data_IF_644467544801
#
_entry.id   IF_644467544801
#
_cell.length_a   1.000
_cell.length_b   1.000
_cell.length_c   1.000
_cell.angle_alpha   90.00
_cell.angle_beta   90.00
_cell.angle_gamma   90.00
#
_symmetry.space_group_name_H-M   'P 1'
#
loop_
_entity.id
_entity.type
_entity.pdbx_description
1 polymer ?
#
# COMPACT_ATOMS: atom_id res chain seq x y z
N UNK A 1 -22.40 0.52 -21.29
CA UNK A 1 -20.95 -0.11 -20.64
C UNK A 1 -20.55 1.40 -19.34
N UNK A 2 -20.61 0.59 -17.93
CA UNK A 2 -20.53 2.01 -16.87
C UNK A 2 -19.44 1.72 -16.69
N UNK A 3 -18.66 2.71 -16.12
CA UNK A 3 -16.93 2.99 -15.63
C UNK A 3 -16.97 3.66 -14.83
N UNK A 4 -16.58 3.20 -13.71
CA UNK A 4 -16.19 4.03 -12.26
C UNK A 4 -14.67 4.10 -11.87
N UNK A 5 -14.14 5.05 -12.29
CA UNK A 5 -12.86 5.37 -12.38
C UNK A 5 -12.01 4.95 -10.96
N UNK A 6 -11.35 4.79 -11.22
CA UNK A 6 -9.96 4.42 -9.82
C UNK A 6 -10.14 5.87 -8.50
N UNK A 7 -10.12 5.66 -7.63
CA UNK A 7 -10.23 7.20 -6.54
C UNK A 7 -8.87 6.12 -5.99
N UNK A 8 -8.00 7.56 -5.10
CA UNK A 8 -7.07 7.14 -3.90
C UNK A 8 -7.65 6.62 -3.00
N UNK A 9 -9.15 6.98 -2.66
CA UNK A 9 -9.92 6.94 -1.17
C UNK A 9 -10.35 5.31 -1.32
N UNK A 10 -11.10 4.85 -2.50
CA UNK A 10 -11.22 3.64 -2.62
C UNK A 10 -10.36 2.38 -2.98
N UNK A 11 -9.20 2.96 -3.60
CA UNK A 11 -8.29 1.81 -3.72
C UNK A 11 -8.62 1.27 -5.08
N UNK A 12 -9.42 1.00 -5.67
CA UNK A 12 -9.81 0.60 -7.00
C UNK A 12 -10.72 1.89 -7.84
N UNK A 13 -10.88 1.26 -8.87
CA UNK A 13 -11.64 1.44 -10.22
C UNK A 13 -12.74 -0.15 -10.97
N UNK A 14 -13.65 0.16 -11.36
CA UNK A 14 -14.50 -0.80 -11.54
C UNK A 14 -15.03 -0.53 -13.78
N UNK A 15 -15.59 -1.87 -14.29
CA UNK A 15 -15.73 -1.47 -15.71
C UNK A 15 -16.60 -2.30 -15.79
N UNK A 16 -18.09 -2.38 -15.94
CA UNK A 16 -18.90 -2.99 -16.55
C UNK A 16 -19.49 -3.74 -17.55
N UNK A 17 -19.48 -4.71 -18.49
CA UNK A 17 -19.71 -5.85 -18.96
C UNK A 17 -21.01 -6.25 -19.07
N UNK A 18 -21.80 -5.71 -20.24
CA UNK A 18 -23.11 -6.09 -20.34
C UNK A 18 -23.14 -8.23 -20.52
N UNK A 19 -21.84 -8.37 -20.62
CA UNK A 19 -22.21 -10.19 -21.45
C UNK A 19 -21.43 -10.93 -19.52
N UNK A 20 -20.81 -10.53 -19.38
CA UNK A 20 -20.03 -10.91 -18.13
C UNK A 20 -19.76 -10.41 -16.79
N UNK A 21 -20.62 -9.47 -16.85
CA UNK A 21 -20.90 -8.60 -15.24
C UNK A 21 -19.27 -7.61 -15.08
N UNK A 22 -19.03 -7.31 -14.02
CA UNK A 22 -18.36 -6.42 -13.49
C UNK A 22 -16.87 -6.55 -13.32
N UNK A 23 -16.19 -5.66 -13.80
CA UNK A 23 -14.29 -6.18 -13.20
C UNK A 23 -13.76 -4.88 -12.82
N UNK A 24 -13.16 -5.36 -11.57
CA UNK A 24 -12.62 -4.84 -10.56
C UNK A 24 -11.43 -4.93 -10.82
N UNK A 25 -10.69 -3.47 -10.58
CA UNK A 25 -9.21 -3.55 -10.49
C UNK A 25 -8.80 -2.78 -9.18
N UNK A 26 -7.64 -3.12 -8.65
CA UNK A 26 -7.61 -2.60 -6.93
C UNK A 26 -6.70 -2.49 -6.48
N UNK A 27 -6.31 -2.39 -5.13
CA UNK A 27 -5.58 -2.81 -4.12
C UNK A 27 -6.07 -3.83 -3.93
N UNK A 28 -5.63 -5.55 -3.81
CA UNK A 28 -6.34 -6.69 -2.74
C UNK A 28 -6.90 -6.96 -1.84
N UNK A 29 -6.02 -6.46 -0.95
CA UNK A 29 -7.00 -6.09 0.55
C UNK A 29 -8.55 -4.95 0.47
N UNK A 30 -8.34 -4.94 -0.37
CA UNK A 30 -9.71 -4.01 -0.97
C UNK A 30 -10.77 -4.42 -1.76
N UNK A 31 -10.72 -5.73 -2.83
CA UNK A 31 -11.10 -6.23 -3.54
C UNK A 31 -11.74 -7.55 -2.76
N UNK A 32 -11.04 -8.30 -1.79
CA UNK A 32 -11.19 -9.57 -0.72
C UNK A 32 -10.81 -9.56 0.29
N UNK A 33 -11.37 -10.43 0.95
CA UNK A 33 -11.21 -10.70 2.54
C UNK A 33 -9.65 -11.33 2.46
N UNK A 34 -9.12 -10.53 3.39
CA UNK A 34 -7.32 -11.37 3.46
C UNK A 34 -7.23 -12.98 3.32
N UNK A 35 -7.90 -13.61 4.05
CA UNK A 35 -8.44 -15.05 3.81
C UNK A 35 -8.77 -15.52 2.41
N UNK A 36 -9.46 -14.81 1.66
CA UNK A 36 -9.24 -15.38 0.65
C UNK A 36 -7.91 -14.59 -1.08
N UNK A 37 -7.19 -13.85 0.20
CA UNK A 37 -5.85 -13.36 -1.30
C UNK A 37 -5.65 -14.60 -1.43
N UNK A 38 -5.08 -14.51 -2.74
CA UNK A 38 -4.48 -15.96 -3.59
C UNK A 38 -2.66 -15.44 -2.73
N UNK A 39 -2.45 -16.96 -2.55
CA UNK A 39 -0.72 -16.52 -1.92
C UNK A 39 0.10 -16.24 -2.55
N UNK A 40 0.08 -16.14 -4.09
CA UNK A 40 0.89 -15.10 -4.92
C UNK A 40 1.11 -13.35 -4.46
N UNK A 41 0.08 -12.87 -3.69
CA UNK A 41 -0.25 -11.89 -3.16
C UNK A 41 1.05 -11.10 -2.59
N UNK A 42 0.71 -12.43 -1.23
CA UNK A 42 2.07 -12.22 -0.30
C UNK A 42 2.96 -12.76 -0.59
N UNK A 43 3.60 -13.46 -1.66
CA UNK A 43 4.86 -13.58 -2.21
C UNK A 43 5.76 -12.96 -2.82
N UNK A 44 4.63 -11.81 -3.72
CA UNK A 44 4.82 -10.74 -4.60
C UNK A 44 5.07 -9.55 -3.70
N UNK A 45 4.29 -9.57 -2.79
CA UNK A 45 4.48 -8.06 -1.30
C UNK A 45 5.90 -8.31 -0.79
N UNK A 46 6.32 -9.82 -0.35
CA UNK A 46 7.49 -10.20 0.37
C UNK A 46 8.93 -9.97 -0.56
N UNK A 47 8.63 -9.78 -1.84
CA UNK A 47 9.68 -9.78 -3.25
C UNK A 47 9.63 -7.97 -3.37
N UNK A 48 9.02 -7.40 -2.63
CA UNK A 48 8.76 -5.93 -2.61
C UNK A 48 8.09 -5.40 -3.71
N UNK A 49 6.97 -6.19 -4.97
CA UNK A 49 6.50 -5.95 -5.68
C UNK A 49 5.16 -5.28 -4.81
N UNK A 50 4.60 -4.24 -6.00
CA UNK A 50 3.43 -3.68 -5.50
C UNK A 50 2.22 -4.35 -6.43
N UNK A 51 1.15 -4.92 -5.90
CA UNK A 51 0.30 -5.34 -6.37
C UNK A 51 -1.01 -4.86 -6.28
N UNK A 52 -1.62 -5.04 -7.66
CA UNK A 52 -3.05 -4.84 -7.91
C UNK A 52 -3.73 -6.09 -8.46
N UNK A 53 -4.93 -6.23 -8.29
CA UNK A 53 -5.86 -7.52 -8.00
C UNK A 53 -6.60 -7.13 -9.36
N UNK A 54 -7.08 -8.14 -10.71
CA UNK A 54 -7.92 -8.10 -11.22
C UNK A 54 -9.31 -8.91 -10.63
N UNK A 55 -10.22 -8.82 -10.15
CA UNK A 55 -11.13 -9.62 -9.98
C UNK A 55 -12.75 -9.21 -10.57
N UNK A 56 -13.95 -10.29 -10.46
CA UNK A 56 -14.67 -10.24 -10.93
C UNK A 56 -16.12 -10.41 -10.70
N UNK A 57 -17.25 -9.50 -10.68
CA UNK A 57 -18.58 -10.01 -10.45
C UNK A 57 -19.56 -10.39 -11.06
N UNK A 58 -19.39 -11.89 -11.50
CA UNK A 58 -19.97 -12.48 -13.23
C UNK A 58 -21.35 -11.84 -12.52
N UNK A 59 -22.24 -11.70 -13.40
CA UNK A 59 -23.33 -11.22 -14.21
C UNK A 59 -24.06 -10.03 -13.19
N UNK A 60 -23.42 -9.71 -12.75
CA UNK A 60 -23.49 -8.30 -11.70
C UNK A 60 -23.37 -6.92 -12.10
N UNK A 61 -24.44 -6.32 -12.14
CA UNK A 61 -24.51 -4.78 -12.63
C UNK A 61 -23.24 -3.96 -11.52
N UNK A 62 -22.84 -3.05 -12.16
CA UNK A 62 -21.99 -2.63 -11.16
C UNK A 62 -22.73 -1.64 -9.78
N UNK A 63 -22.26 -1.50 -8.79
CA UNK A 63 -22.54 -0.80 -7.86
C UNK A 63 -21.15 0.25 -6.76
N UNK A 64 -21.80 1.07 -6.82
CA UNK A 64 -20.55 2.04 -6.46
C UNK A 64 -20.39 1.81 -4.85
N UNK A 65 -21.31 1.04 -3.68
CA UNK A 65 -22.01 1.76 -2.64
C UNK A 65 -21.71 0.26 -1.61
N UNK A 66 -22.02 -0.79 -2.60
CA UNK A 66 -21.54 -2.36 -2.29
C UNK A 66 -20.87 -2.87 -2.99
N UNK A 67 -19.74 -3.55 -2.26
CA UNK A 67 -19.13 -4.61 -2.86
C UNK A 67 -19.63 -5.30 -2.84
N UNK A 68 -19.82 -6.01 -4.25
CA UNK A 68 -20.28 -7.58 -4.31
C UNK A 68 -19.16 -8.71 -3.99
N UNK A 69 -19.73 -9.74 -3.92
CA UNK A 69 -18.81 -11.11 -3.89
C UNK A 69 -17.84 -11.17 -5.27
N UNK A 70 -16.20 -10.90 -5.50
CA UNK A 70 -15.44 -10.88 -6.21
C UNK A 70 -14.99 -12.06 -6.44
N UNK A 71 -14.42 -12.43 -7.79
CA UNK A 71 -13.75 -13.94 -7.52
C UNK A 71 -12.30 -13.64 -8.43
N UNK A 72 -10.97 -13.41 -7.77
CA UNK A 72 -9.78 -13.00 -7.89
C UNK A 72 -9.28 -13.64 -9.47
N UNK A 73 -9.38 -12.71 -10.70
CA UNK A 73 -8.77 -13.75 -11.72
C UNK A 73 -7.42 -13.58 -11.97
N UNK A 74 -6.96 -12.29 -11.45
CA UNK A 74 -5.32 -11.88 -11.65
C UNK A 74 -5.24 -10.93 -10.73
N UNK A 75 -3.39 -11.33 -10.92
CA UNK A 75 -2.82 -10.47 -9.79
C UNK A 75 -1.81 -9.41 -10.96
N UNK A 76 -2.05 -8.33 -10.77
CA UNK A 76 -0.54 -7.78 -11.42
C UNK A 76 0.78 -6.85 -10.71
N UNK A 77 2.16 -7.49 -10.54
CA UNK A 77 3.18 -6.76 -10.14
C UNK A 77 3.35 -6.54 -10.84
N UNK A 78 3.76 -4.42 -10.33
CA UNK A 78 4.23 -3.75 -10.55
C UNK A 78 5.63 -3.35 -9.86
N UNK A 79 6.99 -3.64 -10.49
CA UNK A 79 8.18 -3.13 -10.03
C UNK A 79 8.72 -1.78 -10.23
N UNK A 80 9.01 -0.77 -9.13
CA UNK A 80 9.03 0.56 -8.79
C UNK A 80 10.82 0.49 -8.67
N UNK A 81 11.57 0.64 -10.26
CA UNK A 81 12.41 0.53 -10.08
C UNK A 81 13.49 1.87 -8.82
N UNK A 82 14.48 1.22 -7.93
CA UNK A 82 15.05 2.01 -7.33
C UNK A 82 15.93 2.94 -7.83
N UNK A 83 16.03 4.50 -7.86
CA UNK A 83 16.57 5.16 -8.42
C UNK A 83 18.46 4.97 -8.33
N UNK A 84 19.03 5.55 -9.16
CA UNK A 84 20.82 4.91 -9.22
C UNK A 84 21.01 5.39 -7.86
N UNK A 85 20.81 6.73 -7.40
CA UNK A 85 21.91 7.56 -6.50
C UNK A 85 20.55 7.11 -5.39
N UNK A 86 19.99 6.04 -5.41
CA UNK A 86 19.01 6.44 -4.13
C UNK A 86 19.93 5.99 -2.52
N UNK A 87 20.82 4.82 -3.08
CA UNK A 87 21.85 4.03 -2.54
C UNK A 87 22.46 4.94 -1.18
N UNK A 88 23.38 5.83 -2.56
CA UNK A 88 24.67 6.25 -2.16
C UNK A 88 24.27 7.57 -1.10
N UNK A 89 22.80 8.35 -1.85
CA UNK A 89 22.27 9.47 -0.91
C UNK A 89 21.63 9.10 0.65
N UNK A 90 21.06 7.52 1.11
CA UNK A 90 21.00 7.23 1.62
C UNK A 90 22.03 6.88 2.82
N UNK A 91 23.07 6.68 2.32
CA UNK A 91 24.09 6.24 3.07
C UNK A 91 25.20 7.22 3.91
N UNK A 92 24.81 8.39 2.54
CA UNK A 92 25.21 9.78 3.32
C UNK A 92 24.43 10.56 4.46
N UNK A 93 22.98 10.55 4.06
CA UNK A 93 22.45 11.14 5.10
C UNK A 93 23.00 10.31 6.44
N UNK A 94 22.88 9.01 6.42
CA UNK A 94 23.22 8.14 7.32
C UNK A 94 24.26 8.63 8.05
N UNK A 95 25.43 8.87 7.10
CA UNK A 95 26.94 9.36 7.42
C UNK A 95 26.61 10.86 8.60
N UNK A 96 25.61 11.52 8.00
CA UNK A 96 25.59 12.33 8.73
C UNK A 96 24.62 12.52 10.35
N UNK A 97 24.35 11.48 10.44
CA UNK A 97 23.36 10.96 11.79
C UNK A 97 22.08 11.56 11.77
N UNK A 98 21.45 11.81 10.67
CA UNK A 98 19.91 12.18 10.13
C UNK A 98 19.18 10.60 10.17
N UNK A 99 18.39 10.71 10.81
CA UNK A 99 17.21 9.79 11.53
C UNK A 99 16.60 9.70 10.07
N UNK A 100 16.15 8.57 9.31
CA UNK A 100 15.47 8.65 8.09
C UNK A 100 14.20 7.95 8.33
N UNK A 101 13.24 8.01 7.86
CA UNK A 101 11.69 7.36 7.87
C UNK A 101 11.23 7.39 6.74
N UNK A 102 10.39 6.37 6.53
CA UNK A 102 9.48 5.98 4.59
C UNK A 102 8.10 5.87 5.59
N UNK A 103 7.16 6.70 4.67
CA UNK A 103 6.18 6.77 4.51
C UNK A 103 5.69 6.48 3.07
N UNK A 104 4.86 5.75 3.63
CA UNK A 104 4.06 5.34 1.99
C UNK A 104 2.57 5.08 2.33
N UNK A 105 1.64 5.26 1.21
CA UNK A 105 0.02 4.59 1.40
C UNK A 105 0.32 3.27 0.65
N UNK A 106 1.25 2.88 0.52
CA UNK A 106 1.37 0.95 -0.12
C UNK A 106 1.62 0.33 1.47
N UNK A 107 1.13 -1.51 0.89
CA UNK A 107 1.26 -2.21 1.71
C UNK A 107 3.21 -2.25 2.63
N UNK A 108 2.89 -2.47 3.84
CA UNK A 108 3.96 -2.18 4.84
C UNK A 108 4.89 -3.06 4.76
N UNK A 109 4.58 -4.33 4.45
CA UNK A 109 5.69 -5.40 3.49
C UNK A 109 6.45 -4.92 2.39
N UNK A 110 5.77 -4.33 1.59
CA UNK A 110 6.48 -4.59 -0.13
C UNK A 110 7.05 -2.59 0.44
N UNK A 111 6.34 -2.30 1.23
CA UNK A 111 7.31 -0.71 1.22
C UNK A 111 8.77 -1.08 2.14
N UNK A 112 8.48 -1.75 3.47
CA UNK A 112 9.95 -1.91 3.87
C UNK A 112 11.08 -3.25 3.31
N UNK A 113 10.31 -3.82 2.19
CA UNK A 113 11.20 -4.43 0.70
C UNK A 113 11.85 -3.57 -0.11
N UNK A 114 11.16 -2.23 -0.20
CA UNK A 114 11.76 -1.79 -1.07
C UNK A 114 12.61 -1.11 -0.29
N UNK A 115 12.46 -0.37 0.99
CA UNK A 115 13.54 0.26 1.60
C UNK A 115 14.49 -0.78 2.26
N UNK A 116 14.35 -1.57 2.55
CA UNK A 116 15.70 -2.56 1.89
C UNK A 116 16.72 -2.70 0.89
N UNK A 117 16.13 -2.93 -0.03
CA UNK A 117 16.45 -2.82 -1.99
C UNK A 117 17.29 -1.23 -1.52
N UNK A 118 16.86 -0.41 -1.26
CA UNK A 118 17.34 0.68 -1.47
C UNK A 118 18.66 0.73 -0.40
N UNK A 119 18.57 0.04 0.78
CA UNK A 119 19.50 0.38 1.83
C UNK A 119 19.58 1.22 2.48
N UNK A 120 18.05 1.16 3.32
CA UNK A 120 17.75 2.13 4.30
C UNK A 120 18.31 0.83 5.16
N UNK A 121 18.88 1.82 7.01
CA UNK A 121 19.07 0.79 7.52
C UNK A 121 17.65 0.87 8.65
N UNK A 122 17.33 -0.14 9.48
CA UNK A 122 15.92 -0.31 10.51
C UNK A 122 14.78 -0.14 9.39
N UNK A 123 15.05 -1.01 7.99
CA UNK A 123 13.62 -1.27 7.23
C UNK A 123 12.99 -2.38 7.98
N UNK A 124 13.62 -3.19 8.77
CA UNK A 124 12.37 -4.40 9.56
C UNK A 124 11.49 -3.80 10.56
N UNK A 125 11.73 -2.82 10.83
CA UNK A 125 11.37 -1.83 12.19
C UNK A 125 9.69 -1.13 10.98
N UNK A 126 9.22 -2.44 10.45
CA UNK A 126 7.43 -1.33 9.81
C UNK A 126 6.31 -1.57 10.88
N UNK A 127 5.32 -0.72 10.56
CA UNK A 127 4.03 -0.62 10.74
C UNK A 127 3.28 -0.31 9.47
N UNK A 128 1.93 -1.44 10.10
CA UNK A 128 0.51 -0.78 9.29
C UNK A 128 -0.29 0.67 9.65
N UNK A 129 -0.01 1.52 9.24
CA UNK A 129 -0.86 2.56 10.19
C UNK A 129 -2.44 2.64 9.69
N UNK A 130 -2.93 1.30 8.97
CA UNK A 130 -4.24 1.17 8.76
C UNK A 130 -5.03 0.78 10.10
N UNK A 131 -4.48 0.18 11.24
CA UNK A 131 -4.66 -0.53 12.15
C UNK A 131 -4.69 0.97 13.49
N UNK A 132 -4.29 2.06 13.20
CA UNK A 132 -4.23 2.73 14.51
C UNK A 132 -5.26 4.11 13.90
N UNK A 133 -6.06 4.27 14.80
CA UNK A 133 -7.34 5.16 14.39
C UNK A 133 -7.54 6.46 15.76
N UNK A 134 -6.25 6.56 15.93
CA UNK A 134 -6.08 7.79 16.93
C UNK A 134 -4.71 8.58 16.64
N UNK A 135 -4.51 9.66 16.98
CA UNK A 135 -3.55 10.49 16.69
C UNK A 135 -2.47 10.24 17.85
N UNK A 136 -2.83 9.93 18.85
CA UNK A 136 -1.99 9.54 19.90
C UNK A 136 -0.88 8.79 19.37
N UNK A 137 -1.87 7.42 19.22
CA UNK A 137 -1.42 5.94 18.25
C UNK A 137 0.20 6.38 17.14
N UNK A 138 -0.61 7.29 16.28
CA UNK A 138 0.27 7.47 15.37
C UNK A 138 1.56 8.48 15.77
N UNK A 139 0.93 9.02 16.91
CA UNK A 139 2.75 9.87 17.34
C UNK A 139 3.63 9.27 18.47
N UNK A 140 2.52 7.52 19.05
CA UNK A 140 3.63 6.73 19.49
C UNK A 140 4.28 5.78 18.69
N UNK A 141 3.98 5.33 17.44
CA UNK A 141 4.57 5.00 16.40
C UNK A 141 5.68 5.71 15.76
N UNK A 142 5.62 7.38 15.78
CA UNK A 142 6.84 7.52 15.23
C UNK A 142 8.34 7.46 15.87
N UNK A 143 7.62 7.18 17.25
CA UNK A 143 9.33 7.14 18.06
C UNK A 143 10.12 5.73 17.93
N UNK A 144 8.71 4.36 17.43
CA UNK A 144 9.13 2.87 17.83
C UNK A 144 9.74 2.55 16.16
N UNK A 145 8.83 3.01 14.96
CA UNK A 145 9.07 2.76 13.58
C UNK A 145 9.68 3.34 12.75
N UNK A 146 10.77 2.55 11.59
CA UNK A 146 11.09 3.57 10.80
C UNK A 146 10.61 3.43 9.28
N UNK A 147 9.37 2.41 9.11
CA UNK A 147 9.01 2.16 7.78
C UNK A 147 7.27 2.26 7.79
N UNK A 148 6.41 3.38 7.51
CA UNK A 148 4.86 3.10 8.27
C UNK A 148 4.43 2.85 6.34
N UNK A 149 3.37 1.79 6.44
CA UNK A 149 2.84 1.63 5.63
C UNK A 149 1.51 2.54 5.70
N UNK A 150 0.08 2.04 4.58
CA UNK A 150 -0.96 2.37 4.64
C UNK A 150 -1.18 3.15 5.32
N UNK A 151 -0.42 4.69 4.80
CA UNK A 151 -0.57 5.58 5.84
C UNK A 151 -1.48 6.54 4.86
N UNK A 152 -2.34 7.36 5.60
CA UNK A 152 -3.63 8.07 5.56
C UNK A 152 -2.83 9.70 5.20
N UNK A 153 -3.39 10.71 4.36
CA UNK A 153 -3.08 11.66 4.23
C UNK A 153 -2.95 12.85 5.40
N UNK A 154 -4.03 12.39 6.15
CA UNK A 154 -3.98 13.20 8.00
C UNK A 154 -2.93 12.35 8.85
N UNK A 155 -2.85 11.03 8.36
CA UNK A 155 -1.79 10.61 9.48
C UNK A 155 -0.77 10.77 9.09
N UNK A 156 -0.12 11.23 7.86
CA UNK A 156 1.12 11.53 6.85
C UNK A 156 1.48 13.35 7.74
N UNK A 157 0.77 14.12 7.31
CA UNK A 157 0.53 15.53 8.58
C UNK A 157 1.06 14.90 9.90
N UNK A 158 0.36 14.36 10.54
CA UNK A 158 1.09 14.06 12.08
C UNK A 158 1.84 13.63 12.15
N UNK A 159 2.43 12.64 11.28
CA UNK A 159 4.18 12.34 11.25
C UNK A 159 4.84 13.44 11.49
N UNK A 160 4.69 13.93 10.20
CA UNK A 160 5.63 15.19 9.88
C UNK A 160 5.39 16.18 11.32
N UNK A 161 4.18 16.54 11.62
CA UNK A 161 4.74 17.34 13.10
C UNK A 161 4.98 17.24 13.88
N UNK A 162 4.83 15.44 14.17
CA UNK A 162 5.77 15.02 15.60
C UNK A 162 7.20 15.02 15.59
N UNK A 163 7.94 14.77 13.82
CA UNK A 163 9.43 14.90 13.74
C UNK A 163 9.74 16.24 13.32
N UNK A 164 8.49 17.28 13.41
CA UNK A 164 9.39 18.34 13.75
C UNK A 164 9.29 19.29 15.25
N UNK A 165 8.99 18.16 16.03
CA UNK A 165 8.81 18.89 17.19
C UNK A 165 9.95 18.34 17.87
N UNK A 166 10.20 17.37 17.65
CA UNK A 166 11.82 16.35 18.05
C UNK A 166 12.93 16.97 18.22
#
# INVERSE_FOLDING_TARGET
>A
KEVLAFSSERKWGAIEFPEIGTVYLGAPERLVDDSRLPEAVFTAQENGYRVLMLAIAEQQPLNETKMPYLEPLAILEIDDPIRQNAKETLAYLKEEGIDLKVISGDNPVTVSNIARRAGLPGYESYIDLSTKTTEAEVREAVQQYTVFGRVSPQQKRTIVRELKDT
#
